data_IF_723964507584
#
_entry.id   IF_723964507584
#
_cell.length_a   1.000
_cell.length_b   1.000
_cell.length_c   1.000
_cell.angle_alpha   90.00
_cell.angle_beta   90.00
_cell.angle_gamma   90.00
#
_symmetry.space_group_name_H-M   'P 1'
#
loop_
_entity.id
_entity.type
_entity.pdbx_description
1 polymer ?
#
# COMPACT_ATOMS: atom_id res chain seq x y z
N UNK A 1 -12.46 -18.45 -2.53
CA UNK A 1 -11.11 -18.29 -1.70
C UNK A 1 -10.30 -17.02 -0.96
N UNK A 2 -10.74 -16.99 0.36
CA UNK A 2 -10.15 -15.91 1.39
C UNK A 2 -9.22 -15.08 0.56
N UNK A 3 -9.50 -13.51 0.66
CA UNK A 3 -8.11 -12.93 1.19
C UNK A 3 -8.21 -13.11 3.04
N UNK A 4 -6.96 -14.07 2.93
CA UNK A 4 -7.00 -14.68 4.67
C UNK A 4 -6.15 -13.31 5.33
N UNK A 5 -6.83 -12.62 5.91
CA UNK A 5 -7.33 -11.83 7.23
C UNK A 5 -7.38 -13.24 8.48
N UNK A 6 -7.42 -14.14 7.90
CA UNK A 6 -7.99 -15.08 9.15
C UNK A 6 -6.15 -15.85 9.32
N UNK A 7 -5.21 -14.67 9.86
CA UNK A 7 -4.14 -15.41 10.39
C UNK A 7 -4.88 -15.09 11.67
N UNK A 8 -5.28 -16.21 12.40
CA UNK A 8 -5.41 -16.41 13.89
C UNK A 8 -3.79 -15.79 14.22
N UNK A 9 -4.64 -14.89 15.38
CA UNK A 9 -3.35 -13.82 16.36
C UNK A 9 -2.58 -14.92 17.39
N UNK A 10 -1.60 -15.38 17.00
CA UNK A 10 -0.83 -16.38 18.10
C UNK A 10 -1.39 -15.96 19.23
N UNK A 11 -1.52 -16.94 19.99
CA UNK A 11 -1.73 -17.04 21.47
C UNK A 11 -0.59 -16.04 22.29
N UNK A 12 -1.65 -15.34 23.13
CA UNK A 12 -1.08 -14.32 23.47
C UNK A 12 -0.48 -12.96 22.80
N UNK A 13 -1.07 -12.63 21.90
CA UNK A 13 -1.06 -10.92 21.09
C UNK A 13 -2.33 -10.40 21.49
N UNK A 14 -2.29 -9.37 22.16
CA UNK A 14 -3.63 -8.25 22.31
C UNK A 14 -4.40 -8.31 20.62
N UNK A 15 -5.74 -8.01 20.91
CA UNK A 15 -6.96 -7.61 20.18
C UNK A 15 -6.74 -6.69 19.07
N UNK A 16 -6.81 -6.88 17.91
CA UNK A 16 -6.47 -5.74 16.58
C UNK A 16 -6.99 -4.50 17.07
N UNK A 17 -7.86 -3.97 18.23
CA UNK A 17 -8.55 -2.58 18.48
C UNK A 17 -7.40 -2.24 19.52
N UNK A 18 -7.21 -3.23 20.31
CA UNK A 18 -6.02 -2.79 20.60
C UNK A 18 -4.73 -2.21 20.81
N UNK A 19 -4.31 -2.90 19.68
CA UNK A 19 -3.29 -2.80 18.68
C UNK A 19 -3.06 -1.75 17.77
N UNK A 20 -4.62 -1.25 17.21
CA UNK A 20 -4.94 -0.43 16.18
C UNK A 20 -4.71 1.17 17.07
N UNK A 21 -5.47 1.41 18.90
CA UNK A 21 -5.04 2.10 19.51
C UNK A 21 -3.70 2.49 19.94
N UNK A 22 -2.81 1.72 20.28
CA UNK A 22 -1.42 1.66 20.86
C UNK A 22 -0.85 3.00 20.46
N UNK A 23 -0.41 4.02 21.35
CA UNK A 23 0.40 5.13 20.91
C UNK A 23 1.61 4.99 21.47
N UNK A 24 2.34 3.22 21.82
CA UNK A 24 4.00 3.30 21.66
C UNK A 24 4.21 2.97 20.40
N UNK A 25 4.91 3.46 19.62
CA UNK A 25 5.58 3.02 18.27
C UNK A 25 6.14 2.14 18.32
N UNK A 26 7.66 1.37 19.61
CA UNK A 26 7.91 0.51 19.55
C UNK A 26 6.79 -0.96 19.55
N UNK A 27 6.11 -0.74 20.17
CA UNK A 27 4.84 -2.04 20.44
C UNK A 27 4.22 -2.07 19.22
N UNK A 28 4.28 -1.10 18.20
CA UNK A 28 3.38 -0.98 17.30
C UNK A 28 4.39 -1.25 15.99
N UNK A 29 5.62 -0.92 15.93
CA UNK A 29 6.31 -1.40 14.96
C UNK A 29 6.59 -3.57 15.58
N UNK A 30 6.76 -3.72 16.74
CA UNK A 30 6.54 -4.71 16.96
C UNK A 30 5.38 -5.72 16.76
N UNK A 31 4.26 -5.19 16.50
CA UNK A 31 3.00 -5.84 16.56
C UNK A 31 3.09 -5.90 14.57
N UNK A 32 3.57 -4.85 14.37
CA UNK A 32 3.54 -4.97 12.48
C UNK A 32 4.74 -6.09 11.92
N UNK A 33 5.36 -6.14 12.61
CA UNK A 33 6.76 -7.04 12.23
C UNK A 33 6.35 -8.53 12.74
N UNK A 34 5.37 -8.69 13.59
CA UNK A 34 4.62 -10.08 13.84
C UNK A 34 3.70 -10.57 12.94
N UNK A 35 3.12 -9.60 12.16
CA UNK A 35 1.98 -9.90 10.86
C UNK A 35 2.52 -9.93 9.79
N UNK A 36 2.37 -11.33 9.34
CA UNK A 36 2.95 -11.34 7.83
C UNK A 36 3.87 -12.24 8.13
N UNK A 37 5.28 -12.53 7.61
CA UNK A 37 5.82 -13.87 7.46
C UNK A 37 7.02 -13.56 8.44
N UNK A 38 7.53 -14.94 8.93
CA UNK A 38 8.69 -14.79 10.14
C UNK A 38 9.66 -14.24 10.23
N UNK A 39 9.96 -14.09 8.85
CA UNK A 39 11.56 -13.58 8.63
C UNK A 39 11.73 -12.04 8.78
N UNK A 40 10.74 -11.10 8.84
CA UNK A 40 10.83 -10.05 9.40
C UNK A 40 11.05 -9.62 10.62
N UNK A 41 10.81 -10.61 11.50
CA UNK A 41 11.53 -10.60 13.29
C UNK A 41 12.60 -10.24 13.26
N UNK A 42 13.33 -11.43 12.83
CA UNK A 42 14.75 -12.41 12.68
C UNK A 42 15.20 -10.79 12.46
N UNK A 43 14.96 -9.83 11.06
CA UNK A 43 15.42 -9.02 10.21
C UNK A 43 15.55 -7.24 10.93
N UNK A 44 14.78 -7.51 11.84
CA UNK A 44 14.58 -6.30 12.88
C UNK A 44 15.87 -5.75 13.41
N UNK A 45 16.60 -4.98 12.50
CA UNK A 45 18.00 -4.77 13.51
C UNK A 45 18.26 -2.87 12.99
N UNK A 46 18.71 -2.48 14.32
CA UNK A 46 19.27 -0.94 14.39
C UNK A 46 19.04 -0.92 15.76
N UNK A 47 19.48 0.39 16.65
CA UNK A 47 19.85 0.86 17.58
C UNK A 47 18.95 1.85 18.09
N UNK A 48 17.70 2.41 17.01
CA UNK A 48 16.43 3.29 17.23
C UNK A 48 15.46 2.84 16.36
N UNK A 49 14.22 3.22 16.81
CA UNK A 49 13.03 3.07 15.99
C UNK A 49 13.19 3.63 14.42
N UNK A 50 13.54 4.49 14.18
CA UNK A 50 13.63 5.21 12.40
C UNK A 50 14.72 3.78 12.14
N UNK A 51 15.75 3.58 12.64
CA UNK A 51 17.33 2.39 12.05
C UNK A 51 16.14 1.20 11.78
N UNK A 52 15.18 0.64 12.80
CA UNK A 52 14.72 -0.25 12.58
C UNK A 52 13.78 -0.49 11.51
N UNK A 53 13.40 0.72 11.51
CA UNK A 53 12.13 0.74 10.53
C UNK A 53 12.62 1.08 9.03
N UNK A 54 13.89 1.54 8.52
CA UNK A 54 14.64 2.08 7.33
C UNK A 54 15.16 0.59 7.26
N UNK A 55 15.83 -0.14 7.71
CA UNK A 55 16.75 -1.55 7.08
C UNK A 55 15.43 -2.79 7.32
N UNK A 56 14.19 -2.54 7.82
CA UNK A 56 13.24 -3.29 7.62
C UNK A 56 12.61 -2.85 5.67
N UNK A 57 12.28 -1.85 5.68
CA UNK A 57 12.01 -1.06 4.45
C UNK A 57 12.86 -1.76 3.26
N UNK A 58 14.07 -2.04 3.37
CA UNK A 58 15.49 -1.64 2.62
C UNK A 58 15.03 -3.35 2.41
N UNK A 59 15.05 -3.98 3.32
CA UNK A 59 14.90 -5.66 3.72
C UNK A 59 14.00 -6.26 2.68
N UNK A 60 12.50 -5.71 2.71
CA UNK A 60 11.55 -5.80 2.30
C UNK A 60 11.31 -5.36 0.83
N UNK A 61 12.19 -4.45 0.26
CA UNK A 61 12.13 -4.02 -1.22
C UNK A 61 13.19 -5.14 -1.96
N UNK A 62 13.78 -5.41 -0.74
CA UNK A 62 14.94 -6.36 -1.65
C UNK A 62 14.26 -7.71 -2.03
N UNK A 63 13.29 -7.91 -1.33
CA UNK A 63 12.56 -9.06 -1.79
C UNK A 63 11.71 -8.50 -3.42
N UNK A 64 11.10 -8.18 -3.10
CA UNK A 64 10.22 -7.69 -4.21
C UNK A 64 11.10 -7.11 -5.27
N UNK A 65 12.49 -6.58 -5.67
CA UNK A 65 13.77 -6.45 -6.76
C UNK A 65 14.69 -7.96 -6.31
N UNK A 66 14.26 -8.80 -6.24
CA UNK A 66 14.93 -10.28 -6.31
C UNK A 66 15.75 -10.24 -5.60
N UNK A 67 16.65 -9.26 -4.80
CA UNK A 67 17.64 -9.08 -4.57
C UNK A 67 18.64 -8.08 -4.67
N UNK A 68 18.62 -7.37 -6.16
CA UNK A 68 18.90 -5.62 -6.89
C UNK A 68 19.21 -4.76 -5.71
N UNK A 69 19.52 -3.75 -5.65
CA UNK A 69 19.46 -2.38 -5.28
C UNK A 69 18.74 -2.08 -5.86
N UNK A 70 17.56 -1.09 -5.09
CA UNK A 70 16.46 -0.47 -5.18
C UNK A 70 16.82 0.73 -5.47
N UNK A 71 18.30 1.32 -5.41
CA UNK A 71 18.45 2.73 -5.92
C UNK A 71 19.56 2.43 -7.36
N UNK A 72 19.58 1.46 -8.32
CA UNK A 72 20.20 1.48 -9.54
C UNK A 72 18.66 1.58 -10.42
N UNK A 73 18.85 2.44 -11.42
CA UNK A 73 17.73 2.12 -12.61
C UNK A 73 17.62 0.98 -13.21
N UNK A 74 18.72 0.63 -13.64
CA UNK A 74 18.53 -0.87 -13.69
C UNK A 74 17.38 -1.98 -13.45
N UNK A 75 17.48 -2.07 -12.02
CA UNK A 75 16.52 -2.78 -11.26
C UNK A 75 15.32 -2.35 -11.31
N UNK A 76 14.55 -1.02 -12.03
CA UNK A 76 13.49 -1.04 -13.04
C UNK A 76 13.41 -1.48 -14.41
N UNK A 77 14.03 -2.02 -15.03
CA UNK A 77 14.31 -2.09 -16.77
C UNK A 77 12.74 -3.25 -16.76
N UNK A 78 12.41 -2.80 -18.28
CA UNK A 78 10.69 -3.38 -18.43
C UNK A 78 10.82 -5.11 -18.46
N UNK A 79 12.19 -5.70 -18.58
CA UNK A 79 11.89 -7.14 -18.30
C UNK A 79 11.73 -7.70 -17.05
N UNK A 80 11.94 -6.85 -15.92
CA UNK A 80 12.52 -7.26 -14.65
C UNK A 80 10.89 -7.92 -13.64
N UNK A 81 9.88 -6.41 -14.13
CA UNK A 81 8.52 -6.76 -13.54
C UNK A 81 9.23 -6.06 -11.41
N UNK A 82 9.92 -5.75 -11.49
CA UNK A 82 9.74 -5.56 -10.32
C UNK A 82 9.44 -4.32 -9.74
N UNK A 83 9.20 -3.31 -10.43
CA UNK A 83 8.39 -2.17 -10.64
C UNK A 83 7.09 -2.40 -10.30
N UNK A 84 6.62 -3.42 -11.33
CA UNK A 84 5.03 -3.74 -11.33
C UNK A 84 4.92 -4.78 -9.94
N UNK A 85 5.65 -5.46 -9.62
CA UNK A 85 5.33 -6.33 -8.50
C UNK A 85 5.13 -5.30 -7.00
N UNK A 86 6.39 -4.48 -7.54
CA UNK A 86 5.77 -3.15 -5.92
C UNK A 86 4.55 -2.65 -6.16
N UNK A 87 3.72 -2.40 -7.36
CA UNK A 87 2.09 -1.50 -7.80
C UNK A 87 1.40 -2.80 -7.36
N UNK A 88 1.57 -4.23 -7.74
CA UNK A 88 0.18 -4.32 -7.44
C UNK A 88 0.35 -5.08 -6.26
N UNK A 89 1.11 -4.96 -5.69
CA UNK A 89 1.29 -5.24 -3.56
C UNK A 89 0.68 -4.44 -3.00
N UNK A 90 0.46 -3.10 -3.60
CA UNK A 90 -0.13 -1.86 -2.72
C UNK A 90 -1.63 -1.64 -3.21
N UNK A 91 -1.45 -1.74 -4.59
CA UNK A 91 -2.82 -1.43 -5.43
C UNK A 91 -3.68 -2.70 -5.08
N UNK A 92 -3.94 -3.71 -4.64
CA UNK A 92 -4.42 -4.79 -4.54
C UNK A 92 -4.90 -5.38 -5.82
N UNK A 93 -3.51 -5.25 -7.35
CA UNK A 93 -4.33 -6.07 -8.20
C UNK A 93 -3.41 -7.37 -8.32
N UNK A 94 -4.44 -8.34 -9.26
CA UNK A 94 -4.39 -9.36 -9.74
C UNK A 94 -3.60 -9.68 -11.20
N UNK A 95 -2.61 -10.45 -11.86
CA UNK A 95 -2.77 -11.06 -13.21
C UNK A 95 -3.75 -11.70 -13.54
N UNK A 96 -3.70 -11.97 -14.35
CA UNK A 96 -4.77 -12.95 -15.35
C UNK A 96 -4.29 -14.39 -15.09
N UNK A 97 -5.23 -15.66 -14.76
CA UNK A 97 -4.61 -16.77 -14.09
C UNK A 97 -3.92 -17.67 -15.13
N UNK A 98 -3.96 -17.57 -16.33
CA UNK A 98 -3.01 -18.17 -17.04
C UNK A 98 -1.81 -17.20 -17.70
N UNK A 99 -1.51 -16.06 -17.08
CA UNK A 99 -0.55 -15.67 -17.83
C UNK A 99 0.77 -15.75 -16.92
N UNK A 100 1.64 -15.88 -17.38
CA UNK A 100 3.15 -16.23 -17.01
C UNK A 100 3.43 -15.26 -15.85
N UNK A 101 3.16 -14.38 -15.75
CA UNK A 101 3.01 -13.00 -14.84
C UNK A 101 3.01 -13.86 -13.26
N UNK A 102 1.46 -14.38 -12.98
CA UNK A 102 0.99 -15.02 -12.04
C UNK A 102 2.06 -16.17 -11.63
N UNK A 103 2.76 -16.91 -12.18
CA UNK A 103 3.76 -17.82 -11.94
C UNK A 103 4.69 -17.02 -11.19
N UNK A 104 5.12 -15.99 -11.99
CA UNK A 104 6.89 -15.69 -11.43
C UNK A 104 6.74 -14.23 -10.22
N UNK A 105 5.33 -13.58 -9.93
CA UNK A 105 4.50 -12.92 -9.27
C UNK A 105 4.96 -14.30 -7.81
N UNK A 106 5.03 -15.49 -8.05
CA UNK A 106 5.28 -15.78 -6.86
C UNK A 106 6.45 -16.61 -6.54
N UNK A 107 7.31 -16.94 -7.45
CA UNK A 107 8.29 -17.44 -7.95
C UNK A 107 9.90 -16.09 -7.52
N UNK A 108 9.41 -15.04 -7.48
CA UNK A 108 10.48 -14.13 -7.87
C UNK A 108 9.97 -12.95 -6.68
N UNK A 109 8.99 -13.00 -6.43
CA UNK A 109 8.22 -11.72 -5.95
C UNK A 109 7.58 -11.53 -4.31
N UNK A 110 7.26 -13.12 -3.69
CA UNK A 110 6.93 -12.93 -2.79
C UNK A 110 5.33 -12.88 -2.87
N UNK A 111 4.61 -12.98 -3.99
CA UNK A 111 3.29 -13.02 -3.78
C UNK A 111 2.62 -14.43 -3.40
N UNK A 112 1.19 -14.55 -2.83
CA UNK A 112 1.11 -15.93 -2.26
C UNK A 112 0.39 -16.62 -3.60
N UNK A 113 0.45 -18.00 -3.99
CA UNK A 113 -0.40 -19.18 -4.28
C UNK A 113 -1.43 -19.16 -3.66
N UNK A 114 -2.61 -19.10 -4.12
CA UNK A 114 -3.86 -19.38 -3.93
C UNK A 114 -4.75 -20.35 -4.34
N UNK A 115 -4.23 -20.93 -5.27
CA UNK A 115 -4.83 -22.10 -6.45
C UNK A 115 -4.45 -22.46 -7.54
N UNK A 116 -4.08 -23.86 -7.92
CA UNK A 116 -3.74 -24.10 -9.06
C UNK A 116 -5.32 -24.84 -9.43
N UNK A 117 -4.91 -24.54 -10.82
CA UNK A 117 -6.12 -25.46 -11.78
C UNK A 117 -5.73 -27.28 -11.62
N UNK A 118 -6.36 -27.61 -11.70
CA UNK A 118 -6.16 -29.41 -11.98
C UNK A 118 -4.85 -29.67 -13.17
N UNK A 119 -5.17 -28.70 -14.20
CA UNK A 119 -4.39 -29.17 -14.97
C UNK A 119 -2.62 -28.33 -15.27
N UNK A 120 -3.00 -27.69 -14.23
CA UNK A 120 -1.64 -26.75 -14.10
C UNK A 120 -1.56 -25.85 -15.03
N UNK A 121 -2.38 -25.08 -15.49
CA UNK A 121 -2.35 -23.83 -16.74
C UNK A 121 -3.19 -22.70 -16.35
N UNK A 122 -3.63 -22.82 -15.16
CA UNK A 122 -4.23 -21.39 -14.33
C UNK A 122 -3.82 -21.52 -13.08
N UNK A 123 -3.05 -20.36 -12.35
CA UNK A 123 -2.43 -19.80 -11.52
C UNK A 123 -3.26 -18.97 -10.55
N UNK A 124 -4.36 -18.85 -9.35
CA UNK A 124 -4.69 -17.51 -8.83
C UNK A 124 -3.70 -17.32 -7.83
N UNK A 125 -2.82 -15.80 -8.05
CA UNK A 125 -2.00 -15.08 -7.26
C UNK A 125 -2.80 -13.60 -6.99
N UNK A 126 -2.08 -13.55 -5.44
CA UNK A 126 -2.10 -12.08 -5.45
C UNK A 126 -0.95 -12.17 -4.04
N UNK A 127 -0.78 -10.91 -3.69
CA UNK A 127 -0.61 -10.45 -2.27
C UNK A 127 -1.53 -10.07 -1.70
N UNK A 128 -1.41 -11.17 -0.45
CA UNK A 128 -1.66 -11.06 0.85
C UNK A 128 -1.54 -9.95 2.05
N UNK A 129 -2.69 -8.95 1.99
CA UNK A 129 -1.79 -8.00 3.25
C UNK A 129 -1.20 -7.83 3.94
N UNK A 130 0.44 -7.37 3.74
CA UNK A 130 1.70 -7.42 4.61
C UNK A 130 1.90 -6.53 4.66
N UNK A 131 1.87 -5.43 5.66
CA UNK A 131 2.02 -3.85 5.85
C UNK A 131 3.84 -3.66 5.48
N UNK A 132 4.77 -4.76 5.90
CA UNK A 132 5.70 -4.40 6.15
C UNK A 132 6.26 -4.77 4.77
N UNK A 133 5.65 -5.48 4.05
CA UNK A 133 6.38 -6.16 2.31
C UNK A 133 5.65 -4.74 1.47
N UNK A 134 4.21 -4.40 2.37
CA UNK A 134 3.93 -2.65 1.64
C UNK A 134 4.67 -1.81 1.72
N UNK A 135 5.45 -1.16 2.52
CA UNK A 135 6.60 -0.87 3.31
C UNK A 135 7.69 -0.86 2.57
N UNK A 136 7.95 -1.90 2.22
CA UNK A 136 9.07 -1.97 1.20
C UNK A 136 8.66 -1.47 -0.52
N UNK A 137 7.28 -1.97 -0.72
CA UNK A 137 7.16 -1.75 -2.42
C UNK A 137 7.22 -0.02 -2.26
N UNK A 138 6.23 0.72 -0.94
CA UNK A 138 6.69 2.08 -1.01
C UNK A 138 8.13 2.89 -0.88
N UNK A 139 9.45 1.94 -0.46
CA UNK A 139 10.23 2.53 -0.36
C UNK A 139 10.72 2.54 -1.77
N UNK A 140 10.51 1.21 -2.76
CA UNK A 140 11.32 1.57 -4.53
C UNK A 140 10.44 2.54 -4.57
N UNK A 141 9.21 2.75 -4.70
CA UNK A 141 8.72 4.05 -5.48
C UNK A 141 8.89 5.51 -5.16
N UNK A 142 9.86 5.58 -4.33
CA UNK A 142 10.69 7.10 -4.09
C UNK A 142 12.53 7.05 -3.99
N UNK A 143 13.29 5.47 -4.69
CA UNK A 143 14.68 5.69 -4.81
C UNK A 143 15.07 6.13 -5.67
N UNK A 144 14.20 6.50 -6.60
CA UNK A 144 15.29 7.00 -7.55
C UNK A 144 14.67 8.55 -7.89
N UNK A 145 15.51 9.61 -8.98
CA UNK A 145 14.99 11.18 -8.91
C UNK A 145 15.17 11.07 -10.38
N UNK A 146 14.25 11.27 -11.14
CA UNK A 146 12.97 11.50 -10.63
C UNK A 146 12.00 10.08 -10.08
N UNK A 147 11.62 9.73 -8.85
CA UNK A 147 10.90 8.94 -8.54
C UNK A 147 10.57 7.76 -9.59
N UNK A 148 10.85 6.28 -9.04
CA UNK A 148 10.93 5.21 -9.81
C UNK A 148 9.33 5.22 -10.52
N UNK A 149 8.36 5.45 -9.39
CA UNK A 149 7.06 5.24 -9.45
C UNK A 149 6.82 6.17 -11.16
N UNK A 150 7.20 6.84 -11.54
CA UNK A 150 6.76 7.83 -12.68
C UNK A 150 7.80 7.49 -13.72
N UNK A 151 9.01 7.53 -13.31
CA UNK A 151 10.03 7.04 -13.88
C UNK A 151 10.42 5.78 -14.81
N UNK A 152 9.52 4.96 -14.36
CA UNK A 152 9.52 3.92 -14.72
C UNK A 152 8.58 2.87 -14.76
N UNK A 153 7.97 2.77 -13.65
CA UNK A 153 6.93 1.92 -13.09
C UNK A 153 5.59 1.96 -13.33
N UNK A 154 5.35 3.29 -13.55
CA UNK A 154 4.21 3.61 -14.50
C UNK A 154 3.61 3.34 -15.41
N UNK A 155 4.88 3.12 -16.43
CA UNK A 155 5.33 3.13 -17.63
C UNK A 155 4.94 1.53 -18.31
N UNK A 156 6.01 0.53 -16.99
CA UNK A 156 5.71 -0.54 -17.07
C UNK A 156 4.23 -1.05 -17.37
N UNK A 157 3.78 -0.43 -15.94
CA UNK A 157 2.31 -1.06 -16.10
C UNK A 157 1.46 -0.51 -16.75
N UNK A 158 1.43 0.72 -17.34
CA UNK A 158 0.83 0.86 -18.72
C UNK A 158 0.86 -0.47 -19.94
N UNK A 159 2.25 -0.66 -20.38
CA UNK A 159 2.12 -1.42 -21.09
C UNK A 159 1.49 -2.85 -20.74
N UNK A 160 1.43 -3.37 -19.29
CA UNK A 160 0.49 -4.36 -18.93
C UNK A 160 -0.88 -4.24 -19.11
N UNK A 161 -0.91 -3.04 -18.75
CA UNK A 161 -2.61 -2.65 -18.87
C UNK A 161 -3.19 -3.22 -20.28
N UNK A 162 -2.28 -2.30 -21.54
CA UNK A 162 -2.35 -2.26 -22.57
C UNK A 162 -2.23 -4.22 -23.67
N UNK A 163 -1.69 -4.78 -22.63
CA UNK A 163 -1.80 -6.41 -23.20
C UNK A 163 -3.11 -7.10 -21.94
N UNK A 164 -3.39 -6.91 -21.79
CA UNK A 164 -4.70 -7.71 -20.87
C UNK A 164 -3.86 -8.76 -20.04
N UNK A 165 -2.69 -8.01 -19.18
CA UNK A 165 -2.31 -9.26 -18.58
C UNK A 165 -2.99 -9.27 -16.91
N UNK A 166 -3.11 -8.00 -16.69
CA UNK A 166 -4.04 -7.64 -14.82
C UNK A 166 -5.55 -7.87 -15.11
N UNK A 167 -6.05 -8.54 -14.35
CA UNK A 167 -7.65 -7.98 -14.09
C UNK A 167 -7.77 -7.09 -13.55
N UNK A 168 -7.83 -6.00 -14.04
CA UNK A 168 -7.85 -4.60 -13.81
C UNK A 168 -9.03 -3.94 -13.09
N UNK A 169 -10.41 -4.41 -13.33
CA UNK A 169 -11.76 -3.98 -12.83
C UNK A 169 -11.82 -2.65 -14.01
N UNK A 170 -12.00 -1.66 -14.03
CA UNK A 170 -11.67 -0.17 -14.44
C UNK A 170 -10.70 0.29 -13.56
N UNK A 171 -10.22 1.25 -15.06
CA UNK A 171 -8.38 2.05 -15.05
C UNK A 171 -8.74 3.08 -13.77
N UNK A 172 -10.15 3.75 -13.99
CA UNK A 172 -10.50 5.21 -12.86
C UNK A 172 -9.90 4.40 -11.46
N UNK A 173 -10.56 3.08 -11.11
CA UNK A 173 -10.00 2.71 -10.00
C UNK A 173 -8.79 2.62 -9.33
N UNK A 174 -8.19 2.28 -10.31
CA UNK A 174 -6.94 1.72 -10.06
C UNK A 174 -5.78 3.00 -10.08
N UNK A 175 -6.30 4.13 -10.71
CA UNK A 175 -5.58 5.68 -11.12
C UNK A 175 -6.20 5.88 -9.55
N UNK A 176 -7.18 6.15 -9.21
CA UNK A 176 -7.91 6.86 -7.74
C UNK A 176 -7.11 6.34 -6.41
N UNK A 177 -6.93 4.36 -6.67
CA UNK A 177 -5.87 3.81 -5.43
C UNK A 177 -4.24 4.23 -5.44
N UNK A 178 -3.96 4.74 -6.67
CA UNK A 178 -2.52 5.51 -6.58
C UNK A 178 -2.26 7.05 -6.14
N UNK A 179 -3.26 7.75 -6.28
CA UNK A 179 -3.45 8.81 -5.79
C UNK A 179 -4.05 8.74 -4.48
N UNK A 180 -4.49 8.02 -3.95
CA UNK A 180 -4.43 7.82 -2.47
C UNK A 180 -3.19 7.48 -1.85
N UNK A 181 -2.51 6.46 -2.26
CA UNK A 181 -1.83 5.72 -2.00
C UNK A 181 -0.19 6.99 -1.74
N UNK A 182 -0.09 7.75 -2.98
CA UNK A 182 0.48 8.75 -3.34
C UNK A 182 -0.04 9.95 -2.19
N UNK A 183 -1.36 10.07 -1.78
CA UNK A 183 -1.14 11.42 -1.05
C UNK A 183 -1.49 11.10 0.81
N UNK A 184 -1.60 9.62 0.56
CA UNK A 184 -1.04 8.76 2.24
C UNK A 184 0.29 8.95 2.14
N UNK A 185 1.27 8.47 1.71
CA UNK A 185 2.89 8.41 1.72
C UNK A 185 3.55 9.97 1.81
N UNK A 186 2.44 11.03 1.29
CA UNK A 186 3.27 12.65 1.23
C UNK A 186 2.68 13.21 2.33
N UNK A 187 1.77 12.65 3.33
CA UNK A 187 0.93 12.79 4.65
C UNK A 187 1.90 12.23 5.35
N UNK A 188 2.59 10.94 5.64
CA UNK A 188 3.25 10.79 6.53
C UNK A 188 4.86 10.66 6.48
N UNK A 189 5.15 10.78 5.21
CA UNK A 189 6.77 10.87 4.30
C UNK A 189 6.98 12.22 5.49
N UNK A 190 7.71 12.57 6.00
CA UNK A 190 8.63 13.76 6.41
C UNK A 190 9.46 13.79 5.32
N UNK A 191 9.34 15.59 4.63
CA UNK A 191 10.06 16.05 3.24
C UNK A 191 11.67 16.13 3.33
N UNK A 192 11.83 16.00 4.46
CA UNK A 192 13.44 15.68 4.68
C UNK A 192 13.94 14.35 4.69
N UNK A 193 13.61 13.43 4.24
CA UNK A 193 13.84 11.99 4.63
C UNK A 193 12.66 10.98 3.87
N UNK A 194 12.42 11.94 2.68
CA UNK A 194 11.40 11.21 1.53
C UNK A 194 12.46 9.63 1.19
N UNK A 195 13.46 9.55 1.07
CA UNK A 195 14.55 8.51 0.03
C UNK A 195 14.98 7.45 1.52
N UNK A 196 14.46 7.51 2.60
CA UNK A 196 14.52 7.01 3.48
C UNK A 196 13.21 5.69 4.11
N UNK A 197 12.02 6.53 3.49
CA UNK A 197 10.86 5.99 3.69
C UNK A 197 10.65 5.42 4.99
N UNK A 198 10.74 6.38 5.99
CA UNK A 198 10.80 6.49 7.63
C UNK A 198 9.38 6.64 7.96
N UNK A 199 8.56 5.79 8.29
CA UNK A 199 7.07 6.26 8.50
C UNK A 199 6.57 6.85 10.04
N UNK A 200 6.98 7.71 9.66
CA UNK A 200 6.40 8.71 11.08
C UNK A 200 5.07 8.74 11.90
N UNK A 201 4.76 7.71 12.29
CA UNK A 201 3.60 7.31 13.15
C UNK A 201 2.69 6.66 12.27
N UNK A 202 1.61 6.06 13.27
CA UNK A 202 0.79 4.83 12.73
C UNK A 202 -0.34 5.16 12.21
N UNK A 203 -0.74 6.22 11.95
CA UNK A 203 -1.97 7.45 11.19
C UNK A 203 -1.80 8.93 11.53
N UNK A 204 -1.76 9.27 10.03
CA UNK A 204 -2.12 10.96 10.05
C UNK A 204 -3.64 11.25 10.38
N UNK A 205 -3.68 13.10 10.68
CA UNK A 205 -5.27 13.19 11.10
C UNK A 205 -5.43 13.52 9.42
N UNK A 206 -7.15 13.40 9.35
CA UNK A 206 -8.04 12.88 8.19
C UNK A 206 -7.43 14.78 6.92
N UNK A 207 -7.45 15.63 8.14
CA UNK A 207 -7.20 16.85 7.82
C UNK A 207 -6.29 17.12 6.35
N UNK A 208 -4.91 16.16 7.21
CA UNK A 208 -3.49 16.92 6.82
C UNK A 208 -3.69 15.92 5.51
N UNK A 209 -4.42 14.84 5.45
CA UNK A 209 -4.69 13.92 4.20
C UNK A 209 -5.07 14.68 2.63
N UNK A 210 -6.46 15.16 3.96
CA UNK A 210 -7.33 15.70 2.78
C UNK A 210 -6.19 16.46 2.16
N UNK A 211 -5.82 17.90 2.46
CA UNK A 211 -5.16 18.99 2.30
C UNK A 211 -3.97 18.50 1.41
N UNK A 212 -3.16 17.45 1.04
CA UNK A 212 -2.39 16.57 0.37
C UNK A 212 -3.20 16.19 -0.84
N UNK A 213 -4.19 15.40 -0.79
CA UNK A 213 -5.13 15.05 -1.93
C UNK A 213 -5.50 16.06 -2.90
N UNK A 214 -6.11 16.92 -1.79
CA UNK A 214 -7.30 18.09 -2.87
C UNK A 214 -5.82 19.48 -2.98
N UNK A 215 -5.17 19.61 -2.45
CA UNK A 215 -4.82 21.28 -2.41
C UNK A 215 -5.04 22.04 -0.93
N UNK A 216 -4.67 22.45 -0.21
CA UNK A 216 -4.97 23.06 1.10
C UNK A 216 -6.35 24.29 0.87
N UNK A 217 -6.20 24.61 -0.58
CA UNK A 217 -7.36 25.00 -0.84
C UNK A 217 -7.81 24.44 -2.42
N UNK A 218 -8.85 23.96 -2.53
CA UNK A 218 -9.14 23.60 -3.95
C UNK A 218 -10.09 24.33 -4.99
N UNK A 219 -9.09 24.07 -5.66
CA UNK A 219 -9.84 25.33 -6.90
C UNK A 219 -11.21 24.66 -7.64
N UNK A 220 -12.49 25.00 -7.54
CA UNK A 220 -13.39 24.67 -7.44
C UNK A 220 -13.64 23.99 -9.27
N UNK A 221 -13.39 22.74 -9.38
CA UNK A 221 -13.07 22.63 -11.05
C UNK A 221 -15.17 23.15 -11.56
N UNK A 222 -14.91 24.22 -12.54
CA UNK A 222 -15.93 24.75 -13.42
C UNK A 222 -17.53 25.50 -12.39
N UNK A 223 -17.04 26.94 -12.37
CA UNK A 223 -17.87 27.59 -12.92
C UNK A 223 -17.56 29.39 -12.97
N UNK A 224 -17.17 29.94 -13.83
CA UNK A 224 -16.43 31.06 -13.64
C UNK A 224 -17.25 31.97 -13.64
N UNK A 225 -18.27 32.01 -13.37
CA UNK A 225 -19.48 32.75 -13.04
C UNK A 225 -20.68 33.40 -11.76
N UNK A 226 -19.65 32.72 -10.59
CA UNK A 226 -20.12 33.48 -9.46
C UNK A 226 -19.37 33.72 -8.16
N UNK A 227 -19.27 34.39 -7.57
CA UNK A 227 -18.33 34.92 -6.46
C UNK A 227 -18.98 34.01 -5.41
N UNK A 228 -18.35 32.54 -5.23
CA UNK A 228 -18.59 31.92 -4.12
C UNK A 228 -17.57 31.45 -2.88
N UNK A 229 -18.21 32.33 -2.25
CA UNK A 229 -17.38 32.50 -0.35
C UNK A 229 -18.33 31.40 0.09
N UNK A 230 -19.56 30.94 -0.40
CA UNK A 230 -20.15 30.01 0.59
C UNK A 230 -19.67 28.68 0.40
N UNK A 231 -19.25 28.21 -0.92
CA UNK A 231 -18.54 26.68 -1.09
C UNK A 231 -17.38 26.58 -0.38
N UNK A 232 -16.18 27.68 -0.14
CA UNK A 232 -15.03 26.89 0.51
C UNK A 232 -15.51 27.34 1.85
N UNK A 233 -16.55 27.48 2.51
CA UNK A 233 -17.01 27.98 3.47
C UNK A 233 -18.05 26.32 3.78
N UNK A 234 -18.23 25.62 2.82
CA UNK A 234 -18.80 24.28 3.32
C UNK A 234 -17.66 23.07 3.24
N UNK A 235 -16.87 23.44 2.04
CA UNK A 235 -15.75 22.47 2.40
C UNK A 235 -14.86 22.95 3.57
N UNK A 236 -14.72 23.88 4.16
CA UNK A 236 -13.76 24.17 5.49
C UNK A 236 -14.84 23.66 6.98
N UNK A 237 -16.24 24.13 6.77
CA UNK A 237 -16.80 23.23 7.75
C UNK A 237 -17.06 21.45 7.35
N UNK A 238 -17.14 21.17 6.05
CA UNK A 238 -17.19 19.90 6.43
C UNK A 238 -15.86 18.85 6.83
N UNK A 239 -14.68 19.68 6.39
CA UNK A 239 -13.27 19.32 6.79
C UNK A 239 -13.01 19.13 8.49
N UNK A 240 -13.32 20.59 9.26
CA UNK A 240 -13.80 20.77 10.76
C UNK A 240 -14.00 19.23 11.14
N UNK A 241 -15.30 18.84 10.64
CA UNK A 241 -16.05 17.93 11.51
C UNK A 241 -15.16 16.27 11.29
N UNK A 242 -14.06 16.13 10.79
CA UNK A 242 -13.12 15.60 10.65
C UNK A 242 -11.70 15.61 12.07
N UNK A 243 -11.62 17.17 12.19
CA UNK A 243 -11.01 17.35 13.34
C UNK A 243 -9.62 16.20 14.22
N UNK A 244 -10.81 15.58 14.63
CA UNK A 244 -10.38 14.36 15.42
C UNK A 244 -10.00 13.16 14.96
N UNK A 245 -10.62 13.00 13.17
CA UNK A 245 -10.57 11.73 12.72
C UNK A 245 -8.51 11.27 12.26
N UNK A 246 -8.75 10.10 12.19
CA UNK A 246 -7.17 9.98 11.93
C UNK A 246 -7.35 8.54 10.57
N UNK A 247 -6.78 8.45 10.35
CA UNK A 247 -6.51 7.91 8.49
C UNK A 247 -5.14 7.17 8.56
N UNK A 248 -4.83 5.91 8.12
CA UNK A 248 -3.63 5.28 7.96
C UNK A 248 -3.86 4.12 6.98
N UNK A 249 -3.39 3.91 5.92
CA UNK A 249 -2.95 2.43 4.72
C UNK A 249 -1.99 2.56 4.43
N UNK A 250 -1.29 1.30 3.65
CA UNK A 250 -0.20 1.70 2.91
C UNK A 250 -0.49 0.41 1.19
N UNK A 251 -1.88 0.10 1.17
CA UNK A 251 -1.78 -0.90 0.55
C UNK A 251 -3.40 -1.33 0.70
N UNK A 252 -3.85 -1.74 -0.84
CA UNK A 252 -5.47 -2.17 -0.87
C UNK A 252 -5.77 -3.34 -0.54
N UNK A 253 -7.20 -3.95 -0.13
CA UNK A 253 -7.44 -5.38 -0.27
C UNK A 253 -9.03 -5.41 -0.70
N UNK A 254 -9.21 -6.54 -1.57
CA UNK A 254 -10.29 -6.58 -2.18
C UNK A 254 -11.21 -7.19 -1.09
N UNK A 255 -12.33 -6.85 -0.53
CA UNK A 255 -13.36 -7.11 0.17
C UNK A 255 -14.52 -8.00 -1.34
N UNK A 256 -15.10 -8.97 -0.34
CA UNK A 256 -16.45 -10.02 -0.99
C UNK A 256 -17.89 -9.56 -0.53
N UNK A 257 -17.98 -8.56 0.31
CA UNK A 257 -18.67 -9.03 1.18
C UNK A 257 -18.66 -7.72 2.56
N UNK A 258 -20.06 -6.93 2.70
CA UNK A 258 -19.25 -5.47 3.61
C UNK A 258 -18.94 -5.99 4.84
N UNK A 259 -17.77 -5.38 5.13
CA UNK A 259 -16.98 -5.53 6.33
C UNK A 259 -17.59 -5.58 7.71
N UNK A 260 -17.78 -6.57 8.52
CA UNK A 260 -18.05 -6.15 9.98
C UNK A 260 -17.00 -5.47 10.52
N UNK A 261 -17.31 -4.65 12.23
CA UNK A 261 -16.64 -3.70 12.45
C UNK A 261 -15.17 -4.64 13.08
N UNK A 262 -15.33 -5.95 13.05
CA UNK A 262 -14.14 -6.73 13.63
C UNK A 262 -13.19 -7.15 11.84
N UNK A 263 -13.38 -7.01 11.30
CA UNK A 263 -12.84 -6.79 9.89
C UNK A 263 -12.16 -5.36 9.76
N UNK A 264 -13.02 -4.77 10.23
CA UNK A 264 -12.51 -2.83 9.82
C UNK A 264 -11.28 -2.92 10.60
N UNK A 265 -11.41 -3.23 12.11
CA UNK A 265 -9.99 -3.21 12.78
C UNK A 265 -9.18 -4.35 12.56
N UNK A 266 -9.26 -5.39 12.09
CA UNK A 266 -7.92 -6.14 11.46
C UNK A 266 -7.66 -5.61 10.07
N UNK A 267 -8.27 -4.78 9.19
CA UNK A 267 -7.76 -3.97 8.25
C UNK A 267 -6.90 -2.88 8.86
N UNK A 268 -7.42 -2.12 9.58
CA UNK A 268 -6.86 -1.05 10.58
C UNK A 268 -5.39 -1.25 10.71
N UNK A 269 -5.49 -2.48 11.84
CA UNK A 269 -4.13 -3.14 12.07
C UNK A 269 -2.89 -3.44 10.97
N UNK A 270 -3.78 -4.03 10.21
CA UNK A 270 -2.76 -4.41 8.76
C UNK A 270 -2.21 -2.96 7.83
N UNK A 271 -2.99 -1.42 8.51
CA UNK A 271 -2.79 -0.87 7.19
C UNK A 271 -2.87 -0.93 6.17
N UNK A 272 -4.28 -1.63 5.99
CA UNK A 272 -5.47 -1.96 4.58
C UNK A 272 -6.37 -1.07 4.47
N UNK A 273 -6.37 -0.78 3.50
CA UNK A 273 -7.88 -0.28 2.98
C UNK A 273 -8.60 -0.74 2.51
N UNK A 274 -9.96 -1.18 1.66
CA UNK A 274 -10.80 -2.30 1.28
C UNK A 274 -11.37 -1.50 -0.10
N UNK A 275 -11.54 -2.50 -0.57
CA UNK A 275 -11.89 -2.05 -2.15
C UNK A 275 -13.50 -3.27 -1.75
N UNK A 276 -14.52 -2.30 -1.88
CA UNK A 276 -16.01 -3.16 -2.22
C UNK A 276 -15.79 -3.84 -3.50
N UNK A 277 -16.95 -4.96 -3.17
CA UNK A 277 -16.75 -5.72 -4.69
C UNK A 277 -18.07 -4.76 -6.06
N UNK A 278 -17.62 -4.34 -6.73
CA UNK A 278 -18.69 -4.06 -7.74
C UNK A 278 -20.79 -4.37 -7.83
N UNK A 279 -21.59 -3.99 -7.53
CA UNK A 279 -22.17 -4.65 -7.34
C UNK A 279 -22.84 -5.14 -9.01
#
# INVERSE_FOLDING_TARGET
MDVLLNNRSPVGQLPSKSRVLNTNPEQVLEALVSMGRPLWRSMEQGSTLEGKQRELNKFAASKLLFGVDAKAAKSYEDRTLHGVASLLCRVGLRPHASDPMATRLVADFMSVLHYVTYKNDAQITSYTSDPILTFGASYMWYQLNPPALESHILRQFEAILFNDVVDTGSIDQIVARIFLLLAIDATIMDSAVRKEFVVCGQFCKVQNFVQKLVGAKPENGEDKSTTNSGAHESFSHWLSTWEDWKIGFSHFVNLREEPTEATLWKMLDRRAAGIFPRN
#
